data_IF_419317922223
#
_entry.id   IF_419317922223
#
_cell.length_a   1.000
_cell.length_b   1.000
_cell.length_c   1.000
_cell.angle_alpha   90.00
_cell.angle_beta   90.00
_cell.angle_gamma   90.00
#
_symmetry.space_group_name_H-M   'P 1'
#
loop_
_entity.id
_entity.type
_entity.pdbx_description
1 polymer ?
#
# COMPACT_ATOMS: atom_id res chain seq x y z
N UNK A 1 -0.49 3.41 -1.84
CA UNK A 1 -2.06 2.29 -1.34
C UNK A 1 -2.45 2.20 -2.54
N UNK A 2 -2.78 1.08 -3.16
CA UNK A 2 -3.00 0.58 -4.59
C UNK A 2 -4.46 0.22 -4.31
N UNK A 3 -5.09 1.05 -5.68
CA UNK A 3 -6.13 0.78 -5.63
C UNK A 3 -6.83 0.06 -7.38
N UNK A 4 -8.60 -0.72 -6.94
CA UNK A 4 -8.81 -1.03 -8.40
C UNK A 4 -9.98 -1.08 -7.97
N UNK A 5 -10.37 -0.41 -9.74
CA UNK A 5 -11.49 0.39 -9.78
C UNK A 5 -12.21 -0.81 -11.29
N UNK A 6 -13.86 -1.54 -10.62
CA UNK A 6 -14.37 -2.39 -11.82
C UNK A 6 -15.06 -1.50 -12.63
N UNK A 7 -14.82 -0.98 -13.98
CA UNK A 7 -15.52 -1.60 -15.07
C UNK A 7 -14.67 -1.55 -16.11
N UNK A 8 -14.71 -2.82 -16.77
CA UNK A 8 -14.20 -3.46 -17.84
C UNK A 8 -12.87 -3.78 -17.97
N UNK A 9 -12.06 -3.49 -17.20
CA UNK A 9 -10.73 -3.40 -16.77
C UNK A 9 -10.11 -3.33 -15.60
N UNK A 10 -9.56 -4.10 -14.62
CA UNK A 10 -9.52 -4.11 -13.20
C UNK A 10 -8.46 -2.86 -13.40
N UNK A 11 -8.38 -1.83 -13.22
CA UNK A 11 -7.45 -1.00 -13.10
C UNK A 11 -6.48 -0.53 -11.85
N UNK A 12 -5.54 -0.25 -12.12
CA UNK A 12 -4.97 0.39 -10.99
C UNK A 12 -4.89 1.76 -11.22
N UNK A 13 -5.00 2.47 -10.20
CA UNK A 13 -5.10 3.77 -9.68
C UNK A 13 -4.45 3.99 -7.77
N UNK A 14 -4.25 4.98 -7.57
CA UNK A 14 -3.72 5.88 -6.32
C UNK A 14 -4.85 6.59 -5.78
N UNK A 15 -4.54 6.48 -4.70
CA UNK A 15 -5.36 7.55 -3.61
C UNK A 15 -4.09 8.73 -3.12
N UNK A 16 -4.27 10.03 -2.79
CA UNK A 16 -3.52 10.74 -2.04
C UNK A 16 -3.00 9.76 -0.64
N UNK A 17 -1.66 10.01 -0.39
CA UNK A 17 -1.23 9.27 0.58
C UNK A 17 -0.05 10.27 1.07
N UNK A 18 0.85 9.68 2.48
CA UNK A 18 1.80 10.65 2.78
C UNK A 18 2.70 10.39 2.00
N UNK A 19 2.87 9.50 0.62
CA UNK A 19 3.92 9.85 -0.45
C UNK A 19 4.16 11.12 -1.13
N UNK A 20 5.25 11.34 -1.40
CA UNK A 20 5.54 12.91 -2.24
C UNK A 20 6.49 12.49 -3.33
N UNK A 21 6.54 11.29 -3.78
CA UNK A 21 7.51 11.18 -5.04
C UNK A 21 6.68 10.97 -6.59
N UNK A 22 6.88 10.83 -7.44
CA UNK A 22 6.65 10.29 -8.40
C UNK A 22 6.19 8.92 -8.64
N UNK A 23 4.36 9.25 -8.91
CA UNK A 23 3.82 7.85 -9.52
C UNK A 23 3.80 7.25 -10.68
N UNK A 24 3.75 6.00 -11.17
CA UNK A 24 4.19 5.30 -12.33
C UNK A 24 2.36 5.74 -12.93
N UNK A 25 2.05 6.10 -14.16
CA UNK A 25 0.90 6.01 -14.97
C UNK A 25 1.08 5.23 -15.91
N UNK A 26 -0.25 4.77 -15.95
CA UNK A 26 -0.55 3.59 -16.90
C UNK A 26 0.28 3.54 -18.59
N UNK A 27 0.76 2.60 -18.95
CA UNK A 27 1.01 2.37 -20.67
C UNK A 27 0.12 2.58 -21.18
N UNK A 28 0.73 3.51 -22.23
CA UNK A 28 -0.28 3.54 -23.39
C UNK A 28 -1.17 1.76 -24.17
N UNK A 29 -1.97 2.09 -25.54
CA UNK A 29 -2.45 1.00 -25.58
C UNK A 29 -2.12 0.88 -27.45
N UNK A 30 -0.82 1.73 -27.74
CA UNK A 30 -0.13 1.53 -28.91
C UNK A 30 0.93 0.71 -29.47
N UNK A 31 1.38 0.55 -30.05
CA UNK A 31 3.00 -0.18 -30.24
C UNK A 31 3.93 0.28 -29.63
N UNK A 32 4.09 1.33 -29.22
CA UNK A 32 5.34 2.02 -28.76
C UNK A 32 5.11 2.46 -27.55
N UNK A 33 3.85 1.57 -26.75
CA UNK A 33 3.35 1.83 -25.28
C UNK A 33 4.86 1.61 -23.96
N UNK A 34 5.56 0.93 -24.73
CA UNK A 34 6.95 0.93 -23.66
C UNK A 34 7.88 1.76 -23.36
N UNK A 35 8.09 2.35 -25.20
CA UNK A 35 9.18 3.27 -25.47
C UNK A 35 8.95 5.05 -25.37
N UNK A 36 7.48 5.26 -25.14
CA UNK A 36 6.80 6.44 -25.14
C UNK A 36 6.68 7.13 -23.40
N UNK A 37 7.69 8.41 -23.07
CA UNK A 37 7.53 8.76 -21.84
C UNK A 37 5.76 9.35 -21.40
N UNK A 38 5.11 8.65 -20.26
CA UNK A 38 4.13 9.67 -20.04
C UNK A 38 4.21 10.98 -19.79
N UNK A 39 3.18 11.50 -19.66
CA UNK A 39 2.50 12.69 -20.04
C UNK A 39 3.16 12.92 -18.35
N UNK A 40 3.58 14.67 -17.74
CA UNK A 40 3.97 14.78 -16.73
C UNK A 40 4.78 13.69 -15.41
N UNK A 41 5.61 13.03 -16.48
CA UNK A 41 7.13 13.09 -15.58
C UNK A 41 8.01 13.68 -15.60
N UNK A 42 8.52 13.61 -14.81
CA UNK A 42 9.52 14.72 -13.88
C UNK A 42 11.36 13.74 -13.27
N UNK A 43 12.09 14.62 -13.88
CA UNK A 43 13.39 14.14 -13.61
C UNK A 43 13.96 14.47 -12.02
N UNK A 44 13.30 14.61 -10.82
CA UNK A 44 13.20 14.91 -9.88
C UNK A 44 12.62 14.23 -8.78
N UNK A 45 12.28 13.48 -9.12
CA UNK A 45 10.66 12.84 -8.29
C UNK A 45 10.35 13.16 -7.32
N UNK A 46 9.84 14.28 -8.00
CA UNK A 46 8.78 15.34 -7.29
C UNK A 46 7.31 14.89 -7.47
N UNK A 47 6.46 14.84 -6.90
CA UNK A 47 5.19 14.20 -6.67
C UNK A 47 4.06 14.84 -7.39
N UNK A 48 3.85 14.22 -7.96
CA UNK A 48 2.74 14.69 -9.29
C UNK A 48 1.13 14.04 -9.31
N UNK A 49 -0.05 14.98 -8.56
CA UNK A 49 -1.36 15.01 -8.25
C UNK A 49 -2.22 14.41 -9.13
N UNK A 50 -1.61 14.76 -10.29
CA UNK A 50 -2.73 14.32 -11.55
C UNK A 50 -2.85 12.55 -11.38
N UNK A 51 -2.05 11.92 -10.62
CA UNK A 51 -1.85 10.55 -10.65
C UNK A 51 -3.05 9.97 -9.80
N UNK A 52 -3.82 10.86 -8.57
CA UNK A 52 -4.26 10.71 -7.28
C UNK A 52 -5.85 10.55 -8.30
N UNK A 53 -6.98 9.79 -7.51
CA UNK A 53 -8.35 9.49 -7.66
C UNK A 53 -9.20 9.69 -6.19
N UNK A 54 -10.02 10.44 -6.27
CA UNK A 54 -10.84 10.17 -4.75
C UNK A 54 -11.01 8.51 -4.33
N UNK A 55 -11.10 8.49 -3.18
CA UNK A 55 -10.89 6.87 -2.47
C UNK A 55 -12.36 6.55 -2.66
N UNK A 56 -14.16 6.97 -2.63
CA UNK A 56 -14.19 7.09 -3.18
C UNK A 56 -15.15 6.57 -4.41
N UNK A 57 -14.47 6.69 -5.35
CA UNK A 57 -14.66 6.08 -6.59
C UNK A 57 -13.83 4.70 -6.96
N UNK A 58 -13.62 4.37 -5.67
CA UNK A 58 -12.17 2.65 -5.61
C UNK A 58 -13.05 1.78 -5.03
N UNK A 59 -13.52 0.83 -6.01
CA UNK A 59 -14.23 -0.58 -5.76
C UNK A 59 -13.44 -1.23 -4.19
N UNK A 60 -12.56 -1.48 -4.82
CA UNK A 60 -10.72 -2.15 -3.57
C UNK A 60 -10.25 -1.07 -3.52
N UNK A 61 -9.71 -1.12 -2.14
CA UNK A 61 -8.49 -0.69 -1.20
C UNK A 61 -7.89 -1.44 -1.12
N UNK A 62 -6.38 -1.50 -1.44
CA UNK A 62 -5.20 -2.11 -0.50
C UNK A 62 -4.67 -0.99 -0.05
N UNK A 63 -4.57 -1.81 1.75
CA UNK A 63 -4.07 -1.13 2.93
C UNK A 63 -3.16 -1.82 3.54
N UNK A 64 -2.20 -1.07 4.33
CA UNK A 64 -1.11 -1.84 5.04
C UNK A 64 -1.79 -1.19 6.68
N UNK A 65 -2.42 -2.25 7.58
CA UNK A 65 -3.14 -1.37 8.93
C UNK A 65 -2.09 -1.49 10.11
N UNK A 66 -1.40 -0.42 10.11
CA UNK A 66 -0.87 0.22 10.96
C UNK A 66 -1.16 0.86 12.27
N UNK A 67 -0.56 0.76 13.37
CA UNK A 67 -1.21 1.71 14.48
C UNK A 67 -0.97 3.23 14.26
N UNK A 68 -0.75 3.70 13.77
CA UNK A 68 -0.37 4.96 12.44
C UNK A 68 -1.61 5.58 11.65
N UNK A 69 -1.86 6.48 12.04
CA UNK A 69 -2.85 7.31 11.14
C UNK A 69 -2.62 8.75 10.59
N UNK A 70 -2.74 9.48 9.78
CA UNK A 70 -2.67 10.70 9.70
C UNK A 70 -4.16 11.08 8.86
N UNK A 71 -3.69 12.54 8.47
CA UNK A 71 -4.59 13.24 7.62
C UNK A 71 -4.58 12.73 5.90
N UNK A 72 -4.07 11.55 5.40
CA UNK A 72 -3.79 11.40 4.45
C UNK A 72 -3.98 9.78 3.85
N UNK A 73 -3.59 9.44 5.17
CA UNK A 73 -3.70 7.89 5.39
C UNK A 73 -3.94 7.37 6.46
N UNK A 74 -5.19 7.65 6.81
CA UNK A 74 -6.53 7.09 7.58
C UNK A 74 -6.61 5.32 7.90
N UNK A 75 -6.50 4.85 8.90
CA UNK A 75 -7.10 3.38 8.99
C UNK A 75 -8.36 3.13 8.33
N UNK A 76 -8.79 2.41 7.29
CA UNK A 76 -9.16 2.33 6.48
C UNK A 76 -10.33 0.82 6.77
N UNK A 77 -9.27 0.32 7.32
CA UNK A 77 -10.10 -1.62 8.21
C UNK A 77 -10.63 -1.08 8.75
N UNK A 78 -10.53 0.14 9.75
CA UNK A 78 -11.24 0.33 11.18
C UNK A 78 -12.55 0.77 10.78
N UNK A 79 -12.36 1.83 9.63
CA UNK A 79 -14.12 2.35 8.77
C UNK A 79 -14.99 1.46 8.35
N UNK A 80 -15.50 0.58 9.30
CA UNK A 80 -16.65 -0.27 8.77
C UNK A 80 -17.40 0.16 8.07
N UNK A 81 -18.56 1.01 8.37
CA UNK A 81 -19.37 1.72 7.65
C UNK A 81 -19.05 1.56 6.41
N UNK A 82 -17.96 1.89 5.69
CA UNK A 82 -17.37 2.56 4.34
C UNK A 82 -16.94 1.11 3.78
N UNK A 83 -16.37 0.01 4.66
CA UNK A 83 -15.27 -0.63 3.87
C UNK A 83 -15.62 -1.98 4.57
N UNK A 84 -15.33 -3.19 4.01
CA UNK A 84 -15.43 -4.52 4.49
C UNK A 84 -13.63 -5.43 4.40
N UNK A 85 -13.17 -5.35 5.11
CA UNK A 85 -12.33 -6.69 4.71
C UNK A 85 -12.47 -7.71 4.07
N UNK A 86 -12.19 -7.83 2.73
CA UNK A 86 -12.37 -9.14 1.98
C UNK A 86 -10.95 -10.19 2.30
N UNK A 87 -10.11 -9.94 2.50
CA UNK A 87 -8.83 -10.73 2.31
C UNK A 87 -7.53 -9.83 3.30
N UNK A 88 -7.26 -10.49 4.50
CA UNK A 88 -5.89 -10.05 4.99
C UNK A 88 -4.62 -10.95 4.92
N UNK A 89 -3.81 -10.56 4.36
CA UNK A 89 -2.22 -11.30 4.46
C UNK A 89 -1.17 -10.35 5.62
N UNK A 90 -0.71 -11.60 6.75
CA UNK A 90 0.69 -10.69 6.83
C UNK A 90 1.82 -9.77 5.83
N UNK A 91 2.00 -8.64 5.92
CA UNK A 91 2.87 -7.81 5.34
C UNK A 91 4.11 -7.06 6.47
N UNK A 92 5.10 -6.89 5.89
CA UNK A 92 6.63 -6.32 6.86
C UNK A 92 6.16 -4.71 7.01
N UNK A 93 5.95 -5.03 8.60
CA UNK A 93 6.13 -3.70 9.07
C UNK A 93 7.26 -2.87 9.02
N UNK A 94 7.87 -1.92 8.46
CA UNK A 94 9.35 -1.43 7.93
C UNK A 94 9.48 -0.43 8.76
N UNK A 95 8.77 0.07 9.66
CA UNK A 95 8.53 1.32 10.59
C UNK A 95 8.87 0.78 12.22
N UNK A 96 8.61 -0.37 12.53
CA UNK A 96 8.88 -1.04 13.64
C UNK A 96 10.07 -1.32 13.24
N UNK A 97 11.16 -0.92 12.47
CA UNK A 97 12.48 -1.66 12.60
C UNK A 97 14.12 -0.78 13.73
N UNK A 98 14.46 -1.78 14.49
CA UNK A 98 14.91 -1.47 15.58
C UNK A 98 17.08 -1.27 14.60
N UNK A 99 17.54 -0.09 14.82
CA UNK A 99 18.44 0.25 14.12
C UNK A 99 19.47 -0.25 15.18
N UNK A 100 20.86 -1.45 14.89
CA UNK A 100 21.32 -2.56 15.53
C UNK A 100 22.96 -1.31 16.61
N UNK A 101 22.42 0.09 16.38
CA UNK A 101 22.95 0.49 16.91
C UNK A 101 22.24 1.20 18.35
N UNK A 102 21.09 1.13 18.62
CA UNK A 102 20.09 1.23 19.55
C UNK A 102 19.57 0.32 20.75
N UNK A 103 20.29 -0.57 20.53
CA UNK A 103 20.11 -1.84 21.22
C UNK A 103 20.76 -2.01 22.60
N UNK A 104 21.78 -0.83 23.21
CA UNK A 104 22.28 -0.82 24.65
C UNK A 104 21.23 0.39 25.25
N UNK A 105 20.60 1.07 24.30
CA UNK A 105 20.04 1.78 25.14
C UNK A 105 18.18 2.20 25.68
N UNK A 106 17.63 1.01 24.66
CA UNK A 106 15.81 1.04 24.65
C UNK A 106 15.58 0.02 25.69
N UNK A 107 15.03 0.21 26.69
CA UNK A 107 13.99 -0.26 27.22
C UNK A 107 13.62 -1.54 26.98
N UNK A 108 13.53 -2.81 27.62
CA UNK A 108 13.47 -4.57 26.78
C UNK A 108 11.98 -4.25 26.77
N UNK A 109 11.12 -3.23 26.70
CA UNK A 109 9.78 -3.80 26.53
C UNK A 109 9.42 -3.20 25.09
N UNK A 110 10.44 -1.81 24.44
CA UNK A 110 10.06 -1.79 22.95
C UNK A 110 10.66 -2.44 21.68
N UNK A 111 11.92 -3.27 22.29
CA UNK A 111 12.59 -4.01 21.26
C UNK A 111 11.84 -5.44 20.46
N UNK A 112 10.99 -6.36 21.81
CA UNK A 112 10.14 -7.03 21.43
C UNK A 112 8.87 -6.86 20.18
N UNK A 113 8.80 -5.72 19.79
CA UNK A 113 7.78 -5.01 19.09
C UNK A 113 8.42 -4.55 17.42
N UNK A 114 9.81 -5.24 17.47
CA UNK A 114 10.37 -4.31 16.28
C UNK A 114 11.43 -5.48 15.34
N UNK A 115 11.35 -5.38 14.57
CA UNK A 115 11.99 -6.08 13.03
C UNK A 115 13.47 -5.85 13.45
N UNK A 116 14.35 -7.19 13.14
CA UNK A 116 15.99 -7.01 13.14
C UNK A 116 16.20 -6.69 11.94
N UNK A 117 17.31 -5.38 11.54
CA UNK A 117 17.31 -4.93 10.61
C UNK A 117 17.99 -6.33 9.61
N UNK A 118 19.24 -6.96 9.86
CA UNK A 118 19.54 -7.52 9.18
C UNK A 118 19.31 -8.87 8.47
N UNK A 119 17.99 -9.29 9.60
CA UNK A 119 17.06 -10.27 8.80
C UNK A 119 16.00 -9.92 8.10
N UNK A 120 15.29 -8.72 8.28
CA UNK A 120 14.67 -7.44 6.83
C UNK A 120 15.62 -7.29 5.84
N UNK A 121 16.33 -7.16 5.89
CA UNK A 121 17.31 -7.14 4.57
C UNK A 121 17.47 -7.98 4.19
N UNK A 122 17.80 -9.28 4.77
CA UNK A 122 18.48 -10.68 4.33
C UNK A 122 17.41 -11.60 4.75
N UNK A 123 16.30 -11.45 3.83
CA UNK A 123 15.15 -12.48 4.08
C UNK A 123 15.71 -14.07 3.76
N UNK A 124 15.33 -14.85 4.91
CA UNK A 124 15.59 -16.36 4.54
C UNK A 124 14.60 -16.87 5.23
N UNK A 125 13.51 -17.55 4.57
CA UNK A 125 12.25 -17.98 4.86
C UNK A 125 12.69 -19.27 6.36
N UNK A 126 11.45 -18.98 7.07
CA UNK A 126 11.75 -19.68 8.52
C UNK A 126 12.33 -19.51 9.68
N UNK A 127 13.20 -18.46 9.21
CA UNK A 127 14.11 -18.49 9.80
C UNK A 127 14.21 -16.96 9.79
N UNK A 128 13.83 -15.66 9.14
CA UNK A 128 14.18 -14.42 9.75
C UNK A 128 12.41 -14.07 9.81
N UNK A 129 11.89 -14.57 9.49
CA UNK A 129 10.08 -14.55 10.07
C UNK A 129 9.73 -14.22 11.64
N UNK A 130 11.06 -14.99 12.45
CA UNK A 130 11.17 -15.01 13.43
C UNK A 130 11.09 -13.43 14.08
N UNK A 131 12.03 -12.73 13.49
CA UNK A 131 12.75 -11.57 13.64
C UNK A 131 12.59 -10.48 13.03
N UNK A 132 11.15 -10.42 12.66
CA UNK A 132 10.72 -9.49 11.98
C UNK A 132 8.57 -9.78 12.48
N UNK A 133 8.71 -8.20 12.01
CA UNK A 133 7.10 -7.72 12.51
C UNK A 133 6.39 -7.38 11.53
N UNK A 134 5.46 -8.04 11.54
CA UNK A 134 4.32 -7.88 10.82
C UNK A 134 2.53 -7.28 10.68
N UNK A 135 2.35 -6.22 10.06
CA UNK A 135 1.26 -5.89 10.04
C UNK A 135 0.09 -7.04 9.05
N UNK A 136 -1.38 -6.32 9.74
CA UNK A 136 -2.03 -7.04 8.47
C UNK A 136 -1.95 -5.95 7.11
N UNK A 137 -1.92 -6.43 6.01
CA UNK A 137 -2.21 -5.84 4.74
C UNK A 137 -3.84 -6.68 3.85
N UNK A 138 -4.64 -5.95 4.17
CA UNK A 138 -6.01 -5.65 3.86
C UNK A 138 -6.44 -5.55 2.24
N UNK A 139 -7.00 -6.14 1.64
CA UNK A 139 -8.22 -5.71 1.05
C UNK A 139 -9.22 -5.84 1.25
N UNK A 140 -9.59 -4.47 1.36
CA UNK A 140 -11.02 -3.72 1.32
C UNK A 140 -11.80 -3.90 -0.04
N UNK A 141 -12.89 -3.75 0.44
CA UNK A 141 -14.22 -3.92 -0.87
C UNK A 141 -15.08 -2.39 0.03
N UNK A 142 -15.48 -2.03 -0.72
CA UNK A 142 -16.16 -0.49 -0.43
C UNK A 142 -17.71 -1.32 -0.41
N UNK A 143 -18.39 -0.65 0.69
CA UNK A 143 -19.75 -0.71 0.56
C UNK A 143 -20.39 0.09 -0.20
N UNK A 144 -20.00 0.88 -0.90
CA UNK A 144 -21.09 1.96 -1.71
C UNK A 144 -21.22 1.73 -3.00
N UNK A 145 -20.32 0.98 -3.26
CA UNK A 145 -20.27 0.86 -4.69
C UNK A 145 -20.55 -0.38 -4.93
N UNK A 146 -21.43 -0.34 -6.09
CA UNK A 146 -22.50 -1.99 -6.64
C UNK A 146 -21.56 -2.36 -7.51
N UNK A 147 -20.61 -3.57 -7.58
CA UNK A 147 -20.44 -4.11 -8.65
C UNK A 147 -21.05 -4.44 -9.65
N UNK A 148 -21.01 -3.92 -10.87
CA UNK A 148 -21.44 -4.59 -12.05
C UNK A 148 -21.47 -6.07 -12.36
N UNK A 149 -22.56 -6.49 -12.47
CA UNK A 149 -23.01 -7.53 -13.01
C UNK A 149 -21.94 -8.13 -14.19
N UNK A 150 -21.34 -9.07 -14.00
CA UNK A 150 -20.35 -10.12 -14.81
C UNK A 150 -21.12 -9.87 -15.96
N UNK A 151 -20.97 -9.58 -17.11
CA UNK A 151 -21.39 -9.84 -18.64
C UNK A 151 -20.62 -10.64 -19.23
N UNK A 152 -20.90 -11.66 -19.19
CA UNK A 152 -20.16 -13.02 -19.82
C UNK A 152 -20.14 -12.89 -21.67
N UNK A 153 -19.34 -11.93 -21.79
CA UNK A 153 -19.53 -12.05 -23.33
C UNK A 153 -17.44 -12.89 -23.69
#
# INVERSE_FOLDING_TARGET
MLIITLFTRWQLQFVKSEFRGQLPQPYSKGLNATSVIPPHMNDMNKEEPSRYIDVAECHFLVDLDLDTETSWEPNYSRHSADWTVIKSVPFLDTARSVSSGEMFFLEYFSAFNSSHNFFRAFFIPFVSSDYCTYAPYNLLQSKHLKLGKHDPR
#
